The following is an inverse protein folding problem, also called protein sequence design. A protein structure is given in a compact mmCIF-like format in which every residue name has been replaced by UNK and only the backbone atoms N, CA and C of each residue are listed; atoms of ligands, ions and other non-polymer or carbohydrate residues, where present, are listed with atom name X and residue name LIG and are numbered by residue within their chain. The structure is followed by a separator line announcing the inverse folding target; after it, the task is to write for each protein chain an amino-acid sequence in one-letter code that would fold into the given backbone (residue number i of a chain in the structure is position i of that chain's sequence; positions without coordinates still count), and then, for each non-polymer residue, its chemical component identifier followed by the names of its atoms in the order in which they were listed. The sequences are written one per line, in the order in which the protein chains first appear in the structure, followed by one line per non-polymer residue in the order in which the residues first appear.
data_IF_757424283495
#
_entry.id   IF_757424283495
#
_cell.length_a   1.000
_cell.length_b   1.000
_cell.length_c   1.000
_cell.angle_alpha   90.00
_cell.angle_beta   90.00
_cell.angle_gamma   90.00
#
_symmetry.space_group_name_H-M   'P 1'
#
loop_
_entity.id
_entity.type
_entity.pdbx_description
1 polymer ?
#
# COMPACT_ATOMS: atom_id res chain seq x y z
N UNK A 1 -3.38 26.50 2.62
CA UNK A 1 -2.13 26.09 2.21
C UNK A 1 -2.25 25.39 1.06
N UNK A 2 -1.70 25.07 -0.26
CA UNK A 2 -1.11 23.50 -0.63
C UNK A 2 -0.53 23.01 0.20
N UNK A 3 -0.54 21.91 0.29
CA UNK A 3 0.23 20.69 1.24
C UNK A 3 1.82 21.25 0.15
N UNK A 4 2.79 20.86 0.66
CA UNK A 4 4.22 20.45 0.12
C UNK A 4 5.08 19.11 -0.01
N UNK A 5 4.97 18.39 -0.44
CA UNK A 5 5.70 17.24 -0.21
C UNK A 5 7.21 17.39 0.38
N UNK A 6 7.62 16.28 1.09
CA UNK A 6 9.26 15.98 1.69
C UNK A 6 9.88 16.33 0.45
N UNK A 7 9.64 16.01 -0.70
CA UNK A 7 10.53 15.94 -1.98
C UNK A 7 11.58 17.65 -2.29
N UNK A 8 9.75 18.29 -2.19
CA UNK A 8 9.79 19.89 -2.86
C UNK A 8 10.62 20.30 -1.80
N UNK A 9 10.45 20.27 -0.58
CA UNK A 9 11.45 20.64 0.32
C UNK A 9 12.69 20.41 0.28
N UNK A 10 13.20 18.90 0.40
CA UNK A 10 14.43 18.72 -0.06
C UNK A 10 15.57 19.25 -1.32
N UNK A 11 14.50 19.43 -2.06
CA UNK A 11 14.83 20.08 -3.44
C UNK A 11 15.74 21.30 -3.01
N UNK A 12 14.50 22.22 -2.38
CA UNK A 12 15.05 23.73 -1.70
C UNK A 12 15.88 23.72 -0.99
N UNK A 13 16.32 22.65 -0.19
CA UNK A 13 17.29 22.76 1.15
C UNK A 13 18.92 23.09 0.51
N UNK A 14 19.10 22.75 -0.66
CA UNK A 14 20.51 22.82 -0.92
C UNK A 14 21.54 21.57 -0.43
N UNK A 15 20.61 20.65 0.02
CA UNK A 15 21.52 19.72 0.92
C UNK A 15 22.06 18.74 0.27
N UNK A 16 21.65 18.52 -1.11
CA UNK A 16 21.63 17.38 -2.16
C UNK A 16 23.29 18.04 -2.80
N UNK A 17 23.64 19.31 -2.80
CA UNK A 17 24.54 19.77 -3.22
C UNK A 17 26.34 19.16 -3.14
N UNK A 18 26.78 18.39 -3.86
CA UNK A 18 27.98 17.83 -4.41
C UNK A 18 27.49 16.33 -3.93
N UNK A 19 27.01 15.99 -4.22
CA UNK A 19 26.44 14.63 -3.72
C UNK A 19 25.87 13.52 -4.86
N UNK A 20 26.63 12.41 -4.90
CA UNK A 20 26.19 11.34 -5.48
C UNK A 20 24.75 10.22 -4.97
N UNK A 21 23.85 11.05 -5.80
CA UNK A 21 22.47 10.09 -4.84
C UNK A 21 22.03 9.09 -5.68
N UNK A 22 21.41 8.32 -4.94
CA UNK A 22 20.31 6.78 -5.71
C UNK A 22 18.90 7.82 -5.11
N UNK A 23 17.96 7.25 -6.28
CA UNK A 23 16.95 7.83 -5.79
C UNK A 23 15.95 6.39 -6.14
N UNK A 24 15.16 6.69 -5.11
CA UNK A 24 14.12 5.35 -5.52
C UNK A 24 12.87 5.69 -5.25
N UNK A 25 12.25 5.69 -6.63
CA UNK A 25 11.09 6.36 -7.11
C UNK A 25 10.01 5.60 -7.77
N UNK A 26 9.08 6.19 -8.20
CA UNK A 26 8.38 5.71 -9.30
C UNK A 26 7.08 6.57 -9.66
N UNK A 27 6.46 6.03 -10.24
CA UNK A 27 5.57 7.37 -11.70
C UNK A 27 4.79 8.28 -10.68
N UNK A 28 4.24 7.96 -9.23
CA UNK A 28 3.41 8.90 -8.31
C UNK A 28 4.79 9.72 -7.64
N UNK A 29 6.28 9.20 -8.13
CA UNK A 29 7.46 10.52 -7.05
C UNK A 29 7.37 11.84 -8.33
N UNK A 30 6.23 12.50 -7.77
CA UNK A 30 6.25 14.27 -8.65
C UNK A 30 5.95 15.40 -7.42
N UNK A 31 6.39 16.48 -7.98
CA UNK A 31 5.79 17.34 -7.09
C UNK A 31 4.13 18.06 -7.57
N UNK A 32 4.16 19.07 -7.06
CA UNK A 32 2.65 19.66 -7.32
C UNK A 32 2.18 20.08 -8.84
N UNK A 33 3.22 20.26 -9.19
CA UNK A 33 3.03 20.38 -11.19
C UNK A 33 3.39 18.95 -11.95
N UNK A 34 3.31 17.54 -11.31
CA UNK A 34 3.32 16.60 -11.99
C UNK A 34 4.98 16.51 -12.52
N UNK A 35 6.11 17.37 -12.25
CA UNK A 35 7.20 17.18 -12.39
C UNK A 35 7.79 16.06 -11.90
N UNK A 36 8.42 14.98 -12.15
CA UNK A 36 8.72 13.87 -11.63
C UNK A 36 10.00 14.14 -10.82
N UNK A 37 10.21 13.29 -9.70
CA UNK A 37 11.35 13.47 -9.42
C UNK A 37 13.07 13.45 -9.59
N UNK A 38 13.02 12.08 -10.71
CA UNK A 38 14.43 11.70 -11.18
C UNK A 38 14.93 13.30 -12.24
N UNK A 39 13.18 13.94 -12.65
CA UNK A 39 14.05 14.53 -13.13
C UNK A 39 14.02 15.75 -12.71
N UNK A 40 13.60 16.08 -11.38
CA UNK A 40 14.15 17.04 -10.71
C UNK A 40 15.38 17.39 -10.04
N UNK A 41 15.68 15.89 -9.37
CA UNK A 41 16.97 15.65 -8.91
C UNK A 41 18.19 15.48 -10.28
N UNK A 42 17.73 15.03 -11.05
CA UNK A 42 19.13 15.52 -12.45
C UNK A 42 19.12 16.50 -12.64
N UNK A 43 18.34 17.78 -12.41
CA UNK A 43 18.48 18.94 -12.92
C UNK A 43 19.18 19.93 -12.23
N UNK A 44 19.35 19.74 -10.70
CA UNK A 44 19.53 20.39 -9.61
C UNK A 44 21.59 20.63 -10.00
N UNK A 45 21.78 22.00 -9.70
CA UNK A 45 23.16 22.14 -9.79
C UNK A 45 23.87 21.69 -8.91
N UNK A 46 25.10 21.09 -9.29
CA UNK A 46 26.20 20.46 -8.05
C UNK A 46 26.06 19.05 -7.69
N UNK A 47 24.52 18.72 -8.14
CA UNK A 47 24.12 16.97 -7.91
C UNK A 47 24.36 16.07 -8.93
N UNK A 48 24.69 15.00 -8.72
CA UNK A 48 24.84 13.63 -9.47
C UNK A 48 23.80 12.69 -9.17
N UNK A 49 22.71 12.44 -9.66
CA UNK A 49 22.09 11.55 -10.04
C UNK A 49 22.70 10.37 -10.42
N UNK A 50 23.11 9.59 -9.54
CA UNK A 50 23.97 8.18 -10.32
C UNK A 50 22.69 7.14 -10.13
N UNK A 51 21.61 6.51 -9.35
CA UNK A 51 21.44 5.32 -9.75
C UNK A 51 19.50 5.74 -9.21
N UNK A 52 18.94 4.90 -10.24
CA UNK A 52 17.43 4.51 -9.73
C UNK A 52 16.69 3.14 -9.26
N UNK A 53 15.98 3.48 -8.46
CA UNK A 53 15.48 2.43 -7.51
C UNK A 53 14.32 2.06 -7.86
N UNK A 54 13.55 0.97 -8.27
CA UNK A 54 12.16 1.05 -8.69
C UNK A 54 11.86 0.03 -7.64
N UNK A 55 10.53 0.16 -7.33
CA UNK A 55 9.58 -0.66 -6.08
C UNK A 55 8.79 -2.08 -6.91
N UNK A 56 8.05 -2.38 -6.32
CA UNK A 56 7.23 -3.16 -7.00
C UNK A 56 6.57 -2.42 -8.38
N UNK A 57 6.44 -3.32 -9.55
CA UNK A 57 5.16 -3.11 -10.12
C UNK A 57 6.59 -2.29 -11.47
N UNK A 58 8.00 -2.24 -11.02
CA UNK A 58 8.99 -1.40 -11.79
C UNK A 58 8.95 0.04 -11.45
N UNK A 59 10.16 0.58 -12.26
CA UNK A 59 10.10 2.32 -11.70
C UNK A 59 9.20 2.96 -12.84
N UNK A 60 8.40 2.43 -14.27
CA UNK A 60 7.28 2.85 -14.83
C UNK A 60 6.08 2.61 -14.35
N UNK A 61 6.08 1.49 -13.78
CA UNK A 61 4.82 0.65 -12.90
C UNK A 61 4.00 0.53 -14.19
N UNK A 62 4.80 -0.09 -15.22
CA UNK A 62 4.12 -0.65 -16.65
C UNK A 62 3.13 -2.29 -16.52
N UNK A 63 4.26 -2.59 -15.45
CA UNK A 63 3.48 -4.50 -14.80
C UNK A 63 2.24 -4.12 -13.74
N UNK A 64 1.21 -4.54 -15.17
CA UNK A 64 -0.04 -4.31 -14.33
C UNK A 64 -0.38 -5.31 -13.48
N UNK A 65 -0.42 -6.86 -13.67
CA UNK A 65 -0.08 -7.89 -12.26
C UNK A 65 0.55 -7.90 -11.41
N UNK A 66 -0.01 -8.52 -10.37
CA UNK A 66 1.01 -8.67 -9.23
C UNK A 66 2.03 -9.94 -9.26
N UNK A 67 3.04 -10.18 -8.34
CA UNK A 67 4.03 -11.02 -8.30
C UNK A 67 4.62 -11.24 -9.79
N UNK A 68 4.64 -10.47 -10.59
CA UNK A 68 5.31 -10.02 -12.08
C UNK A 68 6.38 -9.81 -11.88
N UNK A 69 8.13 -9.73 -11.78
CA UNK A 69 9.21 -9.17 -11.39
C UNK A 69 9.36 -8.48 -12.67
N UNK A 70 10.03 -7.24 -12.24
CA UNK A 70 10.88 -6.36 -13.24
C UNK A 70 12.31 -6.18 -13.40
N UNK A 71 12.42 -6.70 -14.50
CA UNK A 71 14.17 -6.43 -15.05
C UNK A 71 14.51 -5.21 -14.54
N UNK A 72 16.08 -5.19 -14.12
CA UNK A 72 17.33 -3.85 -14.11
C UNK A 72 16.96 -3.09 -15.82
N UNK A 73 17.17 -2.05 -15.63
CA UNK A 73 16.65 -1.38 -16.99
C UNK A 73 17.86 -0.41 -16.77
N UNK A 74 18.21 0.58 -18.07
CA UNK A 74 18.82 2.03 -17.54
C UNK A 74 18.16 3.05 -18.63
N UNK A 75 17.91 4.04 -17.88
CA UNK A 75 17.04 5.59 -17.93
C UNK A 75 18.39 6.21 -19.31
N UNK A 76 17.50 5.87 -20.38
CA UNK A 76 18.27 6.66 -21.93
C UNK A 76 18.27 8.11 -21.73
N UNK A 77 17.84 8.61 -21.00
CA UNK A 77 17.66 9.64 -20.61
C UNK A 77 18.68 10.38 -20.15
N UNK A 78 18.50 10.33 -19.05
CA UNK A 78 19.78 10.46 -17.37
C UNK A 78 21.20 9.94 -17.52
N UNK A 79 20.89 8.87 -18.33
CA UNK A 79 22.22 7.63 -18.05
C UNK A 79 22.60 7.07 -16.98
N UNK A 80 21.79 6.70 -16.41
CA UNK A 80 21.91 5.99 -15.16
C UNK A 80 21.21 4.83 -15.40
N UNK A 81 21.95 3.77 -14.24
CA UNK A 81 21.01 2.41 -13.86
C UNK A 81 20.08 2.41 -13.42
N UNK A 82 18.99 1.95 -13.72
CA UNK A 82 17.28 1.74 -13.07
C UNK A 82 17.40 0.21 -12.46
N UNK A 83 17.33 -0.11 -11.23
CA UNK A 83 17.84 -1.00 -10.54
C UNK A 83 16.42 -1.41 -9.81
N UNK A 84 15.88 -2.62 -10.52
CA UNK A 84 14.42 -3.17 -9.75
C UNK A 84 14.89 -3.84 -8.20
N UNK A 85 13.51 -3.40 -7.35
CA UNK A 85 13.91 -3.96 -6.23
C UNK A 85 12.54 -4.92 -5.67
N UNK A 86 12.03 -5.34 -7.25
CA UNK A 86 11.07 -6.38 -7.07
C UNK A 86 11.81 -7.37 -8.54
N UNK A 87 12.80 -7.97 -8.06
CA UNK A 87 13.73 -8.67 -8.77
C UNK A 87 13.90 -10.13 -8.05
N UNK A 88 15.63 -10.25 -8.85
CA UNK A 88 16.56 -11.04 -8.25
C UNK A 88 16.41 -10.68 -6.82
N UNK A 89 16.10 -9.69 -5.76
CA UNK A 89 16.45 -9.12 -4.59
C UNK A 89 15.08 -8.04 -4.60
N UNK A 90 14.87 -8.00 -3.07
CA UNK A 90 13.79 -6.45 -2.62
C UNK A 90 14.60 -5.94 -2.04
N UNK A 91 16.39 -5.62 -1.39
CA UNK A 91 16.82 -5.10 -0.85
C UNK A 91 18.01 -4.24 -2.00
N UNK A 92 18.58 -3.40 -1.54
CA UNK A 92 19.55 -2.56 -2.53
C UNK A 92 20.91 -3.54 -2.10
N UNK A 93 21.94 -3.99 -3.74
CA UNK A 93 22.91 -4.96 -3.30
C UNK A 93 24.31 -3.73 -2.73
N UNK A 94 25.35 -4.18 -2.40
CA UNK A 94 26.39 -3.09 -2.26
C UNK A 94 26.50 -2.59 -3.43
N UNK A 95 26.56 -3.94 -4.70
CA UNK A 95 27.18 -3.09 -5.78
C UNK A 95 26.48 -2.15 -6.30
N UNK A 96 24.95 -2.09 -6.23
CA UNK A 96 23.83 -0.86 -6.50
C UNK A 96 23.76 0.32 -5.45
N UNK A 97 24.96 0.18 -4.76
CA UNK A 97 24.60 0.97 -3.68
C UNK A 97 26.29 1.70 -3.82
N UNK A 98 27.31 0.99 -4.78
CA UNK A 98 28.82 1.56 -4.79
C UNK A 98 28.84 2.91 -4.82
N UNK A 99 29.49 3.62 -4.60
CA UNK A 99 29.79 5.30 -4.71
C UNK A 99 28.65 6.15 -4.82
N UNK A 100 27.81 5.82 -3.92
CA UNK A 100 26.40 6.78 -3.44
C UNK A 100 26.68 7.55 -2.40
N UNK A 101 26.42 8.51 -2.46
CA UNK A 101 26.99 9.51 -0.71
C UNK A 101 25.36 9.43 -0.11
N UNK A 102 24.39 9.17 -0.77
CA UNK A 102 22.99 9.44 0.10
C UNK A 102 21.90 8.31 -0.60
N UNK A 103 21.48 7.99 0.02
CA UNK A 103 19.87 7.30 -0.61
C UNK A 103 18.97 8.07 0.11
N UNK A 104 18.06 8.37 -1.43
CA UNK A 104 16.89 9.15 -1.32
C UNK A 104 15.62 8.73 -1.47
N UNK A 105 14.38 8.12 -0.89
CA UNK A 105 13.39 7.90 -1.05
C UNK A 105 12.20 8.72 -1.27
N UNK A 106 11.34 8.60 -2.32
CA UNK A 106 10.50 9.15 -2.73
C UNK A 106 9.01 8.49 -3.00
N UNK A 107 8.53 7.68 -2.31
CA UNK A 107 7.37 7.26 -2.79
C UNK A 107 6.10 7.41 -1.99
N UNK A 108 4.83 7.12 -2.96
CA UNK A 108 3.48 7.31 -2.15
C UNK A 108 3.00 6.46 -1.88
N UNK A 109 2.46 5.86 -0.47
CA UNK A 109 2.29 4.76 0.15
C UNK A 109 0.53 4.80 -0.03
N UNK A 110 -0.19 4.09 0.39
CA UNK A 110 -2.39 4.24 0.43
C UNK A 110 -2.43 3.94 1.56
N UNK A 111 -1.36 4.20 2.86
CA UNK A 111 -2.64 3.35 3.90
C UNK A 111 -2.51 2.52 4.38
N UNK A 112 -1.97 1.59 3.70
CA UNK A 112 -2.42 -0.04 3.86
C UNK A 112 -1.27 -0.80 4.29
N UNK A 113 -1.06 -1.60 5.09
CA UNK A 113 -0.05 -2.68 5.45
C UNK A 113 0.40 -3.57 4.33
N UNK A 114 -0.51 -3.95 4.06
CA UNK A 114 -0.29 -4.50 2.24
C UNK A 114 0.27 -4.29 1.51
N UNK A 115 0.16 -2.48 1.47
CA UNK A 115 1.04 -2.02 0.14
C UNK A 115 2.92 -1.62 0.32
N UNK A 116 3.33 -2.36 -0.54
CA UNK A 116 4.95 -2.76 -0.49
C UNK A 116 5.69 -1.95 -0.18
N UNK A 117 5.25 -0.51 -0.71
CA UNK A 117 6.02 0.46 -0.92
C UNK A 117 7.00 0.70 0.29
N UNK A 118 6.16 0.59 1.61
CA UNK A 118 6.49 0.70 3.03
C UNK A 118 7.52 -0.35 3.25
N UNK A 119 7.71 -1.55 2.79
CA UNK A 119 8.92 -2.43 2.72
C UNK A 119 9.70 -2.10 1.63
N UNK A 120 9.48 -1.85 0.73
CA UNK A 120 10.70 -1.37 -0.31
C UNK A 120 11.71 -0.34 0.61
N UNK A 121 10.58 0.92 1.21
CA UNK A 121 11.92 2.00 1.66
C UNK A 121 12.27 1.30 3.73
N UNK A 122 11.60 0.45 4.20
CA UNK A 122 12.40 -0.18 5.33
C UNK A 122 13.67 -1.33 4.81
N UNK A 123 13.35 -1.40 3.51
CA UNK A 123 14.35 -2.66 2.95
C UNK A 123 15.51 -1.78 2.82
N UNK A 124 14.97 -0.64 2.08
CA UNK A 124 16.12 0.54 1.74
C UNK A 124 17.03 0.93 2.92
N UNK A 125 16.09 1.10 4.12
CA UNK A 125 16.97 1.54 5.38
C UNK A 125 18.12 0.23 5.64
N UNK A 126 17.49 -0.88 5.76
CA UNK A 126 18.22 -1.67 5.97
C UNK A 126 19.23 -2.32 5.47
N UNK A 127 19.63 -1.96 4.00
CA UNK A 127 20.91 -1.69 3.33
C UNK A 127 21.49 -0.16 3.60
N UNK A 128 21.19 0.58 3.75
CA UNK A 128 21.75 1.87 4.11
C UNK A 128 22.36 1.80 5.41
N UNK A 129 21.81 1.16 6.39
CA UNK A 129 22.47 0.64 7.77
C UNK A 129 23.80 -0.26 7.51
N UNK A 130 23.62 -1.31 6.71
CA UNK A 130 24.41 -2.35 6.32
C UNK A 130 25.63 -1.54 5.87
N UNK A 131 25.43 -0.66 4.83
CA UNK A 131 26.24 -0.57 3.76
C UNK A 131 26.72 1.01 4.37
N UNK A 132 26.32 1.48 5.85
CA UNK A 132 27.06 3.17 5.86
C UNK A 132 26.46 4.06 5.16
N UNK A 133 25.14 3.98 4.66
CA UNK A 133 24.94 4.90 3.50
C UNK A 133 23.73 5.98 4.13
N UNK A 134 24.36 7.26 4.11
CA UNK A 134 22.77 8.10 4.87
C UNK A 134 21.78 7.58 4.30
N UNK A 135 20.62 8.10 4.61
CA UNK A 135 19.35 8.09 3.80
C UNK A 135 18.56 8.91 4.23
N UNK A 136 17.78 9.67 3.25
CA UNK A 136 16.47 10.48 3.18
C UNK A 136 15.33 9.64 3.07
N UNK A 137 14.12 9.65 3.58
CA UNK A 137 12.89 9.51 3.18
C UNK A 137 12.43 10.91 2.97
N UNK A 138 11.43 11.54 1.96
CA UNK A 138 11.06 12.26 1.16
C UNK A 138 9.48 12.17 2.09
N UNK A 139 8.93 12.90 2.81
CA UNK A 139 7.95 11.74 3.25
C UNK A 139 6.85 12.93 2.38
N UNK A 140 5.60 11.62 2.35
CA UNK A 140 3.91 12.42 1.42
C UNK A 140 2.62 12.13 2.32
N UNK A 141 2.00 12.65 1.96
CA UNK A 141 0.63 12.70 2.57
C UNK A 141 0.19 11.25 2.71
N UNK A 142 -0.44 10.36 3.39
CA UNK A 142 -1.16 9.49 4.04
C UNK A 142 -2.59 9.91 3.05
N UNK A 143 -3.21 8.88 2.03
CA UNK A 143 -4.52 9.27 1.09
C UNK A 143 -5.66 9.14 1.67
N UNK A 144 -5.71 8.14 2.94
CA UNK A 144 -7.01 7.57 3.98
C UNK A 144 -7.06 8.53 4.84
N UNK A 145 -5.87 9.72 5.09
CA UNK A 145 -5.66 10.01 6.53
C UNK A 145 -4.95 9.33 7.16
N UNK A 146 -4.98 10.19 8.56
CA UNK A 146 -3.84 9.74 9.99
C UNK A 146 -4.48 9.45 10.98
N UNK A 147 -5.66 9.57 11.02
CA UNK A 147 -6.41 9.76 12.20
C UNK A 147 -6.72 7.83 12.45
N UNK A 148 -7.54 7.75 11.44
CA UNK A 148 -8.02 6.14 11.74
C UNK A 148 -6.87 4.74 11.86
N UNK A 149 -6.58 4.31 12.45
CA UNK A 149 -6.82 3.12 12.55
C UNK A 149 -7.26 1.66 12.97
N UNK A 150 -7.26 0.79 11.52
CA UNK A 150 -8.10 -0.12 11.91
C UNK A 150 -7.93 -2.14 11.09
N UNK A 151 -8.32 -2.73 11.31
CA UNK A 151 -7.95 -4.04 10.94
C UNK A 151 -6.68 -4.34 11.93
N UNK A 152 -6.51 -6.13 11.60
CA UNK A 152 -5.48 -7.08 12.39
C UNK A 152 -4.44 -6.81 12.26
N UNK A 153 -3.58 -6.95 13.13
CA UNK A 153 -2.09 -6.99 13.13
C UNK A 153 -1.49 -8.00 12.70
N UNK A 154 0.31 -7.77 12.14
CA UNK A 154 0.43 -8.70 11.57
C UNK A 154 1.16 -9.60 13.37
N UNK A 155 0.88 -11.31 12.85
CA UNK A 155 1.35 -11.67 14.44
C UNK A 155 2.93 -12.41 14.22
N UNK A 156 3.85 -12.49 14.75
CA UNK A 156 4.88 -13.39 14.54
C UNK A 156 4.80 -14.53 13.72
N UNK A 157 5.27 -14.87 12.52
CA UNK A 157 5.50 -16.07 12.17
C UNK A 157 4.75 -15.73 10.63
N UNK A 158 3.80 -14.74 10.54
CA UNK A 158 2.86 -14.35 9.38
C UNK A 158 3.71 -12.99 8.38
N UNK A 159 4.96 -12.96 8.87
CA UNK A 159 5.92 -11.76 7.97
C UNK A 159 6.07 -12.48 6.71
N UNK A 160 5.94 -11.87 5.57
CA UNK A 160 6.23 -11.65 4.37
C UNK A 160 6.43 -10.71 3.37
N UNK A 161 6.36 -10.66 1.84
CA UNK A 161 6.87 -9.37 1.25
C UNK A 161 5.63 -8.42 1.67
N UNK A 162 4.43 -8.78 1.94
CA UNK A 162 3.47 -7.74 2.02
C UNK A 162 3.11 -7.65 3.58
N UNK A 163 4.03 -7.84 4.55
CA UNK A 163 3.92 -7.50 5.90
C UNK A 163 5.81 -8.62 6.34
N UNK A 164 5.96 -6.92 6.73
CA UNK A 164 7.24 -7.13 7.68
C UNK A 164 7.62 -6.57 9.47
N UNK A 165 6.31 -6.19 9.48
CA UNK A 165 6.47 -6.15 11.15
C UNK A 165 4.90 -5.76 11.57
N UNK A 166 5.00 -5.93 12.73
CA UNK A 166 3.69 -6.38 13.80
C UNK A 166 2.67 -4.84 13.70
N UNK A 167 2.54 -4.00 12.35
CA UNK A 167 1.50 -2.64 12.40
C UNK A 167 -0.47 -3.66 11.72
N UNK A 168 -0.86 -2.38 12.06
CA UNK A 168 -2.43 -3.19 11.82
C UNK A 168 -2.93 -2.86 9.90
N UNK A 169 -3.53 -3.47 9.44
CA UNK A 169 -4.08 -3.27 8.25
C UNK A 169 -4.46 -1.98 7.46
N UNK A 170 -5.05 -1.14 8.17
CA UNK A 170 -4.92 0.44 8.10
C UNK A 170 -4.41 1.00 9.19
N UNK A 171 -2.83 1.13 8.92
CA UNK A 171 -1.64 1.98 10.17
C UNK A 171 -1.93 3.52 10.57
N UNK A 172 -2.73 4.40 9.52
CA UNK A 172 -3.16 5.93 9.97
C UNK A 172 -1.59 6.20 10.19
N UNK A 173 -0.39 6.30 9.35
CA UNK A 173 0.77 6.92 9.81
C UNK A 173 1.07 7.46 7.82
N UNK A 174 2.17 8.43 7.61
CA UNK A 174 2.55 8.41 6.50
C UNK A 174 3.36 7.83 6.62
N UNK A 175 4.48 7.78 5.50
CA UNK A 175 5.61 6.52 4.90
C UNK A 175 6.78 7.41 5.86
N UNK A 176 6.86 8.56 5.96
CA UNK A 176 8.35 9.28 6.89
C UNK A 176 7.95 8.66 8.60
N UNK A 177 6.63 8.80 8.76
CA UNK A 177 6.17 8.05 10.31
C UNK A 177 6.72 6.60 10.27
N UNK A 178 6.21 5.93 9.32
CA UNK A 178 6.70 4.50 9.09
C UNK A 178 7.80 4.29 9.32
N UNK A 179 9.11 5.15 8.83
CA UNK A 179 10.23 5.06 8.24
C UNK A 179 10.71 5.14 9.77
N UNK A 180 10.33 6.25 10.50
CA UNK A 180 11.02 6.57 12.11
C UNK A 180 10.41 5.58 12.81
N UNK A 181 9.19 4.50 12.51
CA UNK A 181 8.87 3.17 13.33
C UNK A 181 9.54 2.41 13.34
N UNK A 182 9.56 2.42 12.00
CA UNK A 182 10.61 0.64 11.90
C UNK A 182 11.99 0.87 11.79
N UNK A 183 13.03 2.37 11.91
CA UNK A 183 13.91 2.41 12.48
C UNK A 183 14.22 2.70 13.85
N UNK A 184 13.51 2.88 14.70
CA UNK A 184 13.69 2.98 15.74
C UNK A 184 12.94 1.90 16.67
N UNK A 185 11.42 2.16 16.59
CA UNK A 185 10.67 1.11 17.41
C UNK A 185 11.25 -0.48 17.45
N UNK A 186 11.47 -0.74 15.77
CA UNK A 186 11.79 -1.85 15.15
C UNK A 186 13.58 -2.38 14.87
N UNK A 187 14.03 -1.17 15.26
CA UNK A 187 15.44 -1.81 15.57
C UNK A 187 16.17 -1.84 14.31
N UNK A 188 15.68 -1.10 12.72
CA UNK A 188 16.85 -1.20 11.61
C UNK A 188 18.01 -0.18 11.85
N UNK A 189 18.20 1.05 12.47
CA UNK A 189 18.71 1.56 13.11
C UNK A 189 19.89 2.56 12.38
N UNK A 190 19.29 2.96 11.31
CA UNK A 190 20.00 3.10 9.74
C UNK A 190 19.90 4.56 9.92
N UNK A 191 21.28 5.76 9.33
CA UNK A 191 21.36 6.75 9.59
C UNK A 191 19.99 7.74 8.94
N UNK A 192 18.80 7.36 9.15
CA UNK A 192 17.60 8.54 8.84
C UNK A 192 17.30 9.46 9.34
N UNK A 193 17.27 10.48 8.13
CA UNK A 193 16.33 11.65 8.08
C UNK A 193 14.85 11.41 7.05
N UNK A 194 13.99 12.09 8.00
CA UNK A 194 12.94 12.13 7.19
C UNK A 194 12.48 13.72 6.91
N UNK A 195 12.45 13.72 5.29
CA UNK A 195 12.32 15.67 5.38
C UNK A 195 10.55 15.50 5.23
N UNK A 196 9.99 15.99 6.14
CA UNK A 196 8.75 16.50 6.66
C UNK A 196 7.96 16.82 5.09
N UNK A 197 6.43 16.41 4.99
CA UNK A 197 5.68 17.49 4.71
C UNK A 197 5.05 19.10 5.14
N UNK A 198 4.56 19.43 4.42
CA UNK A 198 4.31 20.79 4.90
C UNK A 198 2.61 21.18 4.61
N UNK A 199 2.01 21.23 5.57
CA UNK A 199 0.42 22.16 5.27
C UNK A 199 -0.36 20.52 5.33
N UNK A 200 0.02 19.34 5.63
CA UNK A 200 -0.88 18.49 5.60
C UNK A 200 -1.08 18.40 7.29
N UNK A 201 -2.56 17.61 7.67
CA UNK A 201 -2.83 17.65 8.96
C UNK A 201 -3.55 16.37 8.94
N UNK A 202 -3.38 15.82 10.01
CA UNK A 202 -3.77 13.74 9.98
C UNK A 202 -5.44 13.35 9.33
N UNK A 203 -6.27 15.05 9.70
CA UNK A 203 -7.73 14.42 9.70
C UNK A 203 -7.42 14.19 7.62
N UNK A 204 -6.87 15.06 6.95
CA UNK A 204 -6.86 15.41 5.39
C UNK A 204 -6.97 14.06 4.78
N UNK A 205 -7.70 13.84 3.96
CA UNK A 205 -7.95 12.98 2.73
C UNK A 205 -6.82 13.60 1.40
N UNK A 206 -6.14 12.51 0.59
CA UNK A 206 -5.52 13.63 -0.32
C UNK A 206 -5.84 14.37 -1.62
N UNK A 207 -7.56 14.51 -1.76
CA UNK A 207 -8.09 15.42 -2.80
C UNK A 207 -8.17 16.59 -1.71
N UNK A 208 -8.20 17.05 -0.09
CA UNK A 208 -7.97 17.88 0.35
C UNK A 208 -6.49 18.56 0.28
N UNK A 209 -5.64 18.27 0.02
CA UNK A 209 -3.62 18.59 -0.02
C UNK A 209 -3.81 19.31 -1.01
N UNK A 210 -4.84 19.16 -2.65
CA UNK A 210 -4.33 20.05 -3.20
C UNK A 210 -3.01 20.06 -4.82
N UNK A 211 -2.91 18.43 -4.19
CA UNK A 211 -2.23 17.78 -5.11
C UNK A 211 -2.38 16.55 -6.23
N UNK A 212 -2.01 16.49 -7.01
CA UNK A 212 -2.46 15.86 -8.26
C UNK A 212 -2.36 14.22 -7.67
N UNK A 213 -3.63 13.67 -7.87
CA UNK A 213 -3.06 11.87 -7.65
C UNK A 213 -2.45 11.59 -9.01
N UNK A 214 -1.49 11.20 -8.52
CA UNK A 214 -0.88 10.03 -9.40
C UNK A 214 -0.59 8.65 -9.53
N UNK A 215 -1.17 8.03 -10.19
CA UNK A 215 -1.29 6.02 -9.47
C UNK A 215 -0.39 5.95 -9.04
N UNK A 216 0.16 5.22 -7.97
CA UNK A 216 1.35 4.68 -7.38
C UNK A 216 1.29 3.75 -7.75
N UNK A 217 0.59 2.67 -8.26
CA UNK A 217 0.39 1.69 -9.33
C UNK A 217 -0.37 1.33 -10.29
N UNK A 218 -0.56 0.54 -10.51
CA UNK A 218 -1.51 0.14 -12.07
C UNK A 218 -2.91 -0.20 -11.70
N UNK A 219 -3.05 -0.68 -10.53
CA UNK A 219 -4.57 -0.73 -9.89
C UNK A 219 -4.83 0.22 -8.82
N UNK A 220 -4.12 1.37 -8.49
CA UNK A 220 -4.67 2.36 -8.11
C UNK A 220 -5.07 4.05 -8.37
N UNK A 221 -5.68 3.53 -9.33
CA UNK A 221 -6.52 4.29 -10.49
C UNK A 221 -6.95 6.04 -9.34
N UNK A 222 -7.78 5.46 -8.43
CA UNK A 222 -8.38 6.98 -8.04
C UNK A 222 -7.97 6.92 -6.73
N UNK A 223 -8.26 7.85 -5.94
CA UNK A 223 -8.33 8.15 -4.43
C UNK A 223 -9.29 7.06 -3.96
N UNK A 224 -10.64 7.10 -4.35
CA UNK A 224 -11.78 6.34 -3.70
C UNK A 224 -11.36 4.58 -4.23
N UNK A 225 -10.58 4.46 -4.66
CA UNK A 225 -10.09 3.00 -5.07
C UNK A 225 -8.80 2.82 -3.93
N UNK A 226 -7.83 4.05 -3.14
CA UNK A 226 -7.30 4.07 -1.70
C UNK A 226 -7.92 3.70 -0.91
N UNK A 227 -9.61 4.35 -0.54
CA UNK A 227 -10.26 4.32 0.23
C UNK A 227 -10.62 2.91 0.81
N UNK A 228 -11.42 2.43 -0.10
CA UNK A 228 -11.40 1.22 0.21
C UNK A 228 -10.88 -0.05 -0.29
N UNK A 229 -9.37 0.24 -0.15
CA UNK A 229 -8.26 -0.90 -0.73
C UNK A 229 -7.70 -1.34 0.75
N UNK A 230 -7.76 -0.89 1.76
CA UNK A 230 -7.58 -2.02 2.89
C UNK A 230 -8.25 -3.01 3.45
N UNK A 231 -9.55 -3.08 3.37
CA UNK A 231 -10.55 -4.40 3.37
C UNK A 231 -10.59 -4.91 2.00
N UNK A 232 -10.47 -4.21 0.89
CA UNK A 232 -10.86 -5.09 -0.41
C UNK A 232 -9.37 -5.71 -0.98
N UNK A 233 -8.46 -5.42 -0.42
CA UNK A 233 -7.36 -6.42 -0.55
C UNK A 233 -7.34 -7.55 0.16
N UNK A 234 -7.76 -7.98 0.70
CA UNK A 234 -7.67 -9.45 1.83
C UNK A 234 -8.98 -10.40 0.73
N UNK A 235 -9.37 -9.96 -0.56
CA UNK A 235 -9.49 -10.43 -1.74
C UNK A 235 -8.96 -11.13 -2.27
N UNK A 236 -7.33 -10.69 -2.59
CA UNK A 236 -6.54 -11.20 -2.90
C UNK A 236 -6.81 -12.78 -2.34
N UNK A 237 -6.65 -13.37 -1.20
CA UNK A 237 -6.84 -14.11 -0.47
C UNK A 237 -7.76 -15.64 -0.71
N UNK A 238 -9.29 -14.86 -1.56
CA UNK A 238 -9.98 -15.92 -2.15
C UNK A 238 -9.70 -16.15 -3.42
N UNK A 239 -10.56 -16.78 -4.06
CA UNK A 239 -11.03 -16.89 -5.56
C UNK A 239 -12.70 -16.08 -6.48
N UNK A 240 -12.55 -15.18 -5.27
CA UNK A 240 -13.56 -14.04 -5.78
C UNK A 240 -12.58 -12.97 -6.17
N UNK A 241 -13.45 -11.97 -7.50
CA UNK A 241 -12.53 -10.98 -8.01
C UNK A 241 -12.40 -9.76 -7.36
N UNK A 242 -11.35 -9.11 -6.92
CA UNK A 242 -11.55 -7.60 -6.17
C UNK A 242 -11.43 -6.81 -7.45
N UNK A 243 -12.50 -7.00 -8.58
CA UNK A 243 -12.39 -6.14 -9.83
C UNK A 243 -11.33 -5.72 -10.48
N UNK A 244 -9.92 -6.50 -10.42
CA UNK A 244 -8.70 -6.33 -11.43
C UNK A 244 -9.18 -6.81 -12.62
N UNK A 245 -8.46 -6.04 -13.51
CA UNK A 245 -9.01 -6.24 -14.94
C UNK A 245 -10.19 -5.63 -15.28
N UNK A 246 -11.12 -5.29 -14.77
CA UNK A 246 -12.10 -3.83 -14.90
C UNK A 246 -11.79 -2.50 -14.49
N UNK A 247 -12.66 -1.40 -14.80
CA UNK A 247 -12.30 0.84 -14.47
C UNK A 247 -12.32 0.24 -13.33
N UNK A 248 -12.97 -0.42 -12.01
CA UNK A 248 -12.60 -0.23 -10.49
C UNK A 248 -12.36 -1.20 -10.01
N UNK A 249 -10.80 -1.78 -9.56
CA UNK A 249 -10.09 -2.19 -8.98
C UNK A 249 -10.21 -2.51 -7.72
N UNK A 250 -10.60 -3.05 -6.87
CA UNK A 250 -10.83 -3.13 -5.50
C UNK A 250 -12.39 -2.60 -5.06
N UNK A 251 -13.22 -1.60 -5.99
CA UNK A 251 -14.03 -0.98 -5.56
C UNK A 251 -15.52 -2.20 -5.99
N UNK A 252 -14.77 -3.48 -7.02
CA UNK A 252 -16.08 -3.84 -7.74
C UNK A 252 -15.60 -5.96 -6.77
N UNK A 253 -16.32 -6.10 -6.35
CA UNK A 253 -15.77 -7.18 -5.55
C UNK A 253 -17.23 -8.16 -6.31
N UNK A 254 -16.94 -9.65 -6.69
CA UNK A 254 -17.57 -10.85 -7.25
C UNK A 254 -17.42 -11.77 -7.29
N UNK A 255 -18.17 -12.60 -8.00
CA UNK A 255 -18.00 -13.55 -9.06
C UNK A 255 -18.95 -14.23 -9.56
N UNK A 256 -18.70 -15.42 -10.84
CA UNK A 256 -19.72 -16.07 -11.36
C UNK A 256 -20.91 -16.35 -10.62
N UNK A 257 -21.04 -16.62 -9.49
CA UNK A 257 -21.87 -17.46 -8.85
C UNK A 257 -22.96 -16.57 -7.84
N UNK A 258 -22.02 -14.93 -8.06
CA UNK A 258 -23.37 -14.00 -6.91
C UNK A 258 -24.63 -14.00 -7.75
N UNK A 259 -25.63 -13.71 -6.93
CA UNK A 259 -26.52 -13.29 -7.22
C UNK A 259 -26.72 -11.38 -6.63
N UNK A 260 -26.46 -10.84 -7.85
CA UNK A 260 -25.76 -9.36 -7.46
C UNK A 260 -27.00 -8.61 -6.66
N UNK A 261 -28.26 -8.55 -7.04
CA UNK A 261 -28.74 -7.96 -6.45
C UNK A 261 -29.31 -8.46 -5.35
N UNK A 262 -29.31 -9.79 -4.57
CA UNK A 262 -29.71 -10.10 -3.14
C UNK A 262 -28.66 -9.70 -2.60
N UNK A 263 -27.15 -10.15 -2.91
CA UNK A 263 -25.90 -10.03 -1.91
C UNK A 263 -26.25 -8.33 -1.76
N UNK A 264 -26.21 -7.26 -2.23
CA UNK A 264 -26.26 -6.42 -1.73
C UNK A 264 -27.09 -5.66 -1.08
N UNK A 265 -28.30 -6.33 -0.87
CA UNK A 265 -29.66 -6.11 -0.16
C UNK A 265 -29.14 -6.63 1.31
N UNK A 266 -28.84 -7.97 1.07
CA UNK A 266 -28.17 -8.63 2.41
C UNK A 266 -26.89 -7.54 3.34
N UNK A 267 -26.30 -6.84 2.67
CA UNK A 267 -25.27 -6.05 2.60
C UNK A 267 -25.71 -4.58 3.21
N UNK A 268 -26.35 -4.07 1.95
CA UNK A 268 -27.04 -3.14 2.94
C UNK A 268 -27.83 -2.69 4.33
N UNK A 269 -28.47 -4.68 4.64
CA UNK A 269 -28.75 -4.59 5.70
C UNK A 269 -28.42 -4.76 6.91
N UNK A 270 -26.92 -4.90 6.56
CA UNK A 270 -25.58 -4.74 7.97
C UNK A 270 -26.08 -3.19 8.60
N UNK A 271 -26.36 -2.09 7.89
CA UNK A 271 -26.02 -0.70 8.02
C UNK A 271 -25.16 -0.44 8.51
N UNK A 272 -24.10 -0.62 7.78
CA UNK A 272 -22.59 -0.24 7.93
C UNK A 272 -22.28 0.95 7.70
N UNK A 273 -21.65 1.64 8.35
CA UNK A 273 -21.50 3.42 9.00
C UNK A 273 -20.50 3.96 7.49
N UNK A 274 -21.21 4.79 6.89
CA UNK A 274 -20.46 5.74 5.38
C UNK A 274 -20.51 4.81 4.17
N UNK A 275 -21.32 3.88 4.19
CA UNK A 275 -21.09 3.07 2.80
C UNK A 275 -22.93 2.10 2.48
N UNK A 276 -22.51 2.51 1.23
CA UNK A 276 -23.74 1.89 0.50
C UNK A 276 -22.69 0.54 -0.69
N UNK A 277 -24.00 -0.42 -0.97
CA UNK A 277 -23.62 -1.33 -1.66
C UNK A 277 -24.46 -1.22 -2.96
N UNK A 278 -24.02 -1.41 -3.81
CA UNK A 278 -24.64 -1.24 -5.00
C UNK A 278 -24.71 -2.69 -5.94
N UNK A 279 -25.26 -3.06 -6.18
CA UNK A 279 -25.40 -4.14 -7.28
C UNK A 279 -24.81 -4.18 -8.47
N UNK A 280 -24.17 -5.14 -9.40
CA UNK A 280 -23.08 -4.83 -10.04
C UNK A 280 -22.97 -6.61 -11.00
N UNK A 281 -23.01 -5.98 -12.69
CA UNK A 281 -22.36 -6.99 -13.28
C UNK A 281 -21.61 -6.75 -14.18
N UNK A 282 -20.18 -7.43 -13.87
CA UNK A 282 -18.76 -6.99 -14.61
C UNK A 282 -18.18 -8.05 -14.99
N UNK A 283 -17.21 -8.22 -16.08
CA UNK A 283 -16.39 -8.64 -17.04
C UNK A 283 -15.03 -8.20 -16.96
N UNK A 284 -14.46 -9.16 -16.05
CA UNK A 284 -12.41 -8.61 -16.01
C UNK A 284 -12.07 -8.82 -17.20
N UNK A 285 -11.10 -8.33 -17.47
CA UNK A 285 -10.43 -9.02 -19.02
C UNK A 285 -9.16 -9.64 -18.28
N UNK A 286 -8.84 -9.23 -17.46
CA UNK A 286 -7.34 -10.51 -16.96
C UNK A 286 -7.60 -10.78 -15.61
N UNK A 287 -6.13 -11.66 -15.11
CA UNK A 287 -6.80 -12.19 -13.56
C UNK A 287 -8.09 -13.22 -13.39
N UNK A 288 -8.26 -13.25 -11.90
CA UNK A 288 -9.56 -14.19 -11.44
C UNK A 288 -10.73 -13.92 -12.22
N UNK A 289 -11.78 -14.73 -12.97
CA UNK A 289 -12.70 -15.09 -13.86
C UNK A 289 -13.21 -13.72 -14.98
N UNK A 290 -11.01 -13.86 -15.86
CA UNK A 290 -10.97 -13.29 -16.79
C UNK A 290 -12.18 -13.98 -17.65
N UNK A 291 -12.60 -12.80 -18.54
CA UNK A 291 -13.77 -12.47 -19.90
C UNK A 291 -14.93 -13.99 -19.38
N UNK A 292 -15.22 -13.74 -18.25
CA UNK A 292 -16.72 -14.57 -16.73
C UNK A 292 -17.35 -13.09 -17.03
N UNK A 293 -18.38 -13.12 -17.19
CA UNK A 293 -19.43 -12.35 -16.60
C UNK A 293 -19.73 -12.76 -14.29
N UNK A 294 -19.51 -11.98 -13.87
CA UNK A 294 -19.74 -12.20 -12.28
C UNK A 294 -20.31 -10.86 -12.18
N UNK A 295 -21.23 -11.43 -11.26
CA UNK A 295 -21.98 -10.79 -10.35
C UNK A 295 -21.52 -10.38 -8.73
N UNK A 296 -21.54 -9.08 -8.36
CA UNK A 296 -21.33 -8.87 -7.04
C UNK A 296 -22.20 -7.39 -6.68
N UNK A 297 -20.88 -6.59 -5.91
CA UNK A 297 -21.34 -5.67 -5.27
C UNK A 297 -19.94 -4.64 -5.67
N UNK A 298 -20.79 -3.39 -5.82
CA UNK A 298 -19.57 -1.83 -6.02
C UNK A 298 -19.64 -0.98 -4.69
N UNK A 299 -18.60 -1.36 -3.66
CA UNK A 299 -18.55 -0.38 -2.65
C UNK A 299 -18.61 1.42 -2.93
N UNK A 300 -19.81 1.83 -2.44
CA UNK A 300 -19.93 2.96 -2.48
C UNK A 300 -19.50 3.48 -0.76
N UNK A 301 -18.33 4.59 -0.73
CA UNK A 301 -18.48 4.99 0.28
C UNK A 301 -19.10 6.66 0.19
N UNK A 302 -19.75 6.90 1.52
CA UNK A 302 -20.48 7.84 1.62
C UNK A 302 -20.29 8.72 2.11
N UNK A 303 -19.46 8.85 3.61
CA UNK A 303 -19.14 9.00 4.28
C UNK A 303 -17.74 8.37 4.91
N UNK A 304 -16.66 9.50 4.49
CA UNK A 304 -15.21 8.66 4.84
C UNK A 304 -14.72 8.98 6.19
N UNK A 305 -15.44 9.67 6.99
CA UNK A 305 -14.91 9.94 8.31
C UNK A 305 -15.92 8.68 9.16
N UNK A 306 -17.06 7.94 8.74
CA UNK A 306 -17.37 7.03 9.69
C UNK A 306 -17.18 5.52 9.07
N UNK A 307 -16.67 5.48 7.71
CA UNK A 307 -16.21 3.93 6.68
C UNK A 307 -15.13 4.20 7.13
N UNK A 308 -15.15 2.36 7.67
CA UNK A 308 -14.64 1.60 8.04
C UNK A 308 -13.69 0.00 7.24
N UNK A 309 -12.96 0.86 6.32
CA UNK A 309 -12.52 -0.23 4.96
C UNK A 309 -12.16 -1.90 5.60
N UNK A 310 -11.64 -2.08 6.79
CA UNK A 310 -11.32 -3.52 7.06
C UNK A 310 -12.72 -4.15 7.51
N UNK A 311 -13.29 -3.91 8.15
CA UNK A 311 -14.75 -3.95 8.55
C UNK A 311 -16.15 -4.58 7.20
N UNK A 312 -15.87 -3.28 6.72
CA UNK A 312 -16.49 -3.60 5.08
C UNK A 312 -16.36 -4.77 4.67
N UNK A 313 -14.77 -4.90 3.88
CA UNK A 313 -14.33 -5.62 3.32
C UNK A 313 -14.34 -7.33 3.72
N UNK A 314 -14.33 -7.46 4.86
CA UNK A 314 -14.89 -8.86 6.38
C UNK A 314 -16.05 -9.06 5.89
N UNK A 315 -16.94 -7.91 5.99
CA UNK A 315 -18.70 -7.78 6.18
C UNK A 315 -19.00 -8.22 4.71
N UNK A 316 -18.35 -7.46 3.31
CA UNK A 316 -18.75 -8.44 2.07
C UNK A 316 -18.24 -9.99 2.23
N UNK A 317 -16.63 -10.35 2.54
CA UNK A 317 -16.43 -11.19 2.50
C UNK A 317 -16.82 -12.89 3.24
N UNK A 318 -17.66 -12.27 4.15
CA UNK A 318 -18.49 -13.06 4.98
C UNK A 318 -20.20 -13.65 4.68
N UNK A 319 -20.31 -12.04 3.75
CA UNK A 319 -21.55 -12.42 2.98
C UNK A 319 -21.70 -13.09 1.88
N UNK A 320 -20.25 -13.06 0.73
CA UNK A 320 -20.19 -14.09 -0.35
C UNK A 320 -19.79 -15.41 0.03
N UNK A 321 -19.68 -15.52 1.41
CA UNK A 321 -19.17 -16.92 2.06
C UNK A 321 -20.73 -17.36 2.34
N UNK A 322 -21.34 -16.94 3.26
CA UNK A 322 -22.84 -17.29 3.64
C UNK A 322 -23.65 -17.41 2.22
N UNK A 323 -23.50 -16.57 1.12
CA UNK A 323 -24.20 -16.93 0.10
C UNK A 323 -24.28 -18.25 -0.81
N UNK A 324 -22.99 -18.30 -0.74
CA UNK A 324 -22.68 -20.15 -1.27
C UNK A 324 -21.52 -20.29 -0.78
N UNK A 325 -21.57 -21.06 0.65
CA UNK A 325 -20.32 -21.55 1.07
C UNK A 325 -19.88 -22.93 0.27
N UNK A 326 -20.68 -23.53 -0.85
CA UNK A 326 -19.86 -24.60 -1.44
C UNK A 326 -19.02 -24.01 -2.57
N UNK A 327 -19.57 -22.96 -3.17
CA UNK A 327 -18.89 -22.08 -3.93
C UNK A 327 -17.62 -21.43 -3.47
N UNK A 328 -17.38 -20.56 -2.95
CA UNK A 328 -16.62 -19.57 -1.71
C UNK A 328 -15.64 -21.27 -1.90
N UNK A 329 -14.03 -20.12 -2.26
CA UNK A 329 -12.80 -20.84 -1.72
C UNK A 329 -11.63 -20.19 -1.25
N UNK A 330 -11.35 -20.23 -0.56
CA UNK A 330 -9.66 -19.40 -0.45
C UNK A 330 -8.52 -19.61 -1.52
N UNK A 331 -7.83 -18.70 -2.01
CA UNK A 331 -6.64 -18.85 -2.41
C UNK A 331 -6.04 -19.88 -2.16
N UNK A 332 -5.49 -20.90 -2.88
CA UNK A 332 -4.54 -21.59 -2.60
C UNK A 332 -2.81 -20.91 -2.64
N UNK A 333 -1.69 -21.64 -2.31
CA UNK A 333 -0.81 -21.24 -2.37
C UNK A 333 0.07 -21.83 -3.56
N UNK A 334 1.25 -20.86 -4.10
CA UNK A 334 2.18 -19.93 -3.57
C UNK A 334 1.07 -18.28 -3.43
N UNK A 335 1.62 -17.69 -2.62
CA UNK A 335 1.30 -16.20 -2.94
C UNK A 335 2.38 -15.20 -2.38
N UNK A 336 3.07 -14.17 -3.32
CA UNK A 336 4.00 -13.31 -2.95
C UNK A 336 5.43 -14.04 -2.58
N UNK A 337 6.05 -14.74 -3.13
CA UNK A 337 7.06 -15.91 -2.41
C UNK A 337 6.96 -16.91 -1.36
N UNK A 338 5.19 -16.94 -0.34
CA UNK A 338 5.06 -17.68 0.52
C UNK A 338 4.25 -19.02 -0.50
N UNK A 339 4.90 -20.05 -0.23
CA UNK A 339 4.46 -21.83 -0.39
C UNK A 339 3.64 -22.58 0.16
N UNK A 340 3.47 -22.47 1.42
CA UNK A 340 2.95 -22.74 2.41
C UNK A 340 1.77 -22.30 2.82
N UNK A 341 1.69 -20.80 3.56
CA UNK A 341 0.77 -20.70 4.51
C UNK A 341 -0.07 -20.03 3.03
N UNK A 342 -1.56 -20.15 3.83
CA UNK A 342 -2.78 -19.56 2.63
C UNK A 342 -2.58 -18.49 2.67
N UNK A 343 -2.67 -17.47 1.47
CA UNK A 343 -2.49 -16.31 1.30
C UNK A 343 -3.63 -15.07 1.99
N UNK A 344 -5.00 -15.58 2.39
CA UNK A 344 -5.64 -14.84 3.19
C UNK A 344 -5.08 -14.85 4.95
N UNK A 345 -4.59 -16.01 5.04
CA UNK A 345 -3.57 -15.62 6.59
C UNK A 345 -2.10 -14.92 6.30
N UNK A 346 -1.57 -14.72 4.99
CA UNK A 346 -0.59 -13.75 4.99
C UNK A 346 -1.30 -12.74 5.13
N UNK A 347 -2.21 -12.34 4.14
CA UNK A 347 -3.07 -11.11 4.36
C UNK A 347 -3.72 -10.33 5.11
N UNK A 348 -4.44 -11.59 5.84
CA UNK A 348 -4.93 -10.78 7.71
C UNK A 348 -3.44 -10.89 8.57
N UNK A 349 -2.41 -11.58 8.27
CA UNK A 349 -1.63 -11.75 9.57
C UNK A 349 -1.41 -12.53 10.34
N UNK A 350 -2.21 -13.57 10.34
CA UNK A 350 -2.81 -14.71 11.24
C UNK A 350 -3.64 -15.19 10.68
N UNK A 351 -4.33 -16.41 11.03
CA UNK A 351 -5.18 -17.66 10.75
C UNK A 351 -6.49 -17.16 11.05
N UNK A 352 -6.38 -16.29 12.02
CA UNK A 352 -7.76 -15.87 12.84
C UNK A 352 -8.88 -15.57 11.92
N UNK A 353 -8.49 -14.52 11.33
CA UNK A 353 -9.62 -13.73 10.14
C UNK A 353 -10.48 -15.61 9.18
N UNK A 354 -9.98 -15.97 8.86
CA UNK A 354 -10.25 -17.07 7.79
C UNK A 354 -10.91 -17.75 9.00
N UNK A 355 -10.61 -18.42 9.59
CA UNK A 355 -11.27 -19.47 10.76
C UNK A 355 -12.28 -18.24 11.53
N UNK A 356 -12.51 -17.29 11.38
CA UNK A 356 -13.51 -16.70 12.37
C UNK A 356 -14.94 -16.60 11.41
N UNK A 357 -14.68 -16.51 9.51
CA UNK A 357 -15.15 -16.00 8.56
C UNK A 357 -15.78 -17.66 8.36
N UNK A 358 -15.02 -18.79 8.38
CA UNK A 358 -15.49 -19.95 8.27
C UNK A 358 -16.50 -20.44 9.49
N UNK A 359 -16.42 -19.84 10.97
CA UNK A 359 -17.59 -20.05 11.78
C UNK A 359 -18.26 -19.48 11.78
N UNK A 360 -18.91 -18.34 10.71
CA UNK A 360 -19.99 -17.78 10.58
C UNK A 360 -20.01 -16.60 11.88
N UNK A 361 -18.89 -16.11 12.20
CA UNK A 361 -18.77 -14.93 12.91
C UNK A 361 -18.96 -13.38 12.30
N UNK A 362 -19.86 -12.84 13.32
CA UNK A 362 -20.25 -11.23 12.31
C UNK A 362 -18.88 -10.90 11.96
N UNK A 363 -19.24 -9.45 11.23
CA UNK A 363 -17.91 -8.72 10.80
C UNK A 363 -18.27 -7.93 12.00
N UNK A 364 -18.78 -7.41 13.09
CA UNK A 364 -18.22 -6.65 13.92
C UNK A 364 -17.74 -7.20 14.91
N UNK A 365 -18.07 -8.57 15.04
CA UNK A 365 -17.39 -9.49 16.73
C UNK A 365 -16.01 -9.42 15.64
N UNK A 366 -15.95 -9.69 14.65
CA UNK A 366 -14.27 -9.90 14.53
C UNK A 366 -13.62 -8.68 14.03
N UNK A 367 -14.01 -7.37 14.22
CA UNK A 367 -13.78 -6.51 14.08
C UNK A 367 -13.43 -5.84 15.49
N UNK A 368 -14.32 -5.98 16.66
CA UNK A 368 -14.14 -6.22 18.00
C UNK A 368 -13.18 -7.10 18.60
N UNK A 369 -12.49 -7.86 18.00
CA UNK A 369 -11.36 -8.72 18.16
C UNK A 369 -10.21 -7.99 17.61
N UNK A 370 -10.08 -7.35 16.98
CA UNK A 370 -8.93 -6.40 16.66
C UNK A 370 -8.65 -5.01 18.29
N UNK A 371 -9.39 -4.64 18.46
CA UNK A 371 -9.43 -3.48 19.41
C UNK A 371 -7.95 -3.39 20.47
N UNK A 372 -7.68 -4.59 20.77
CA UNK A 372 -6.46 -4.34 21.95
C UNK A 372 -5.18 -4.35 21.18
N UNK A 373 -5.27 -4.75 19.99
CA UNK A 373 -4.26 -4.54 18.93
C UNK A 373 -4.02 -3.49 18.66
N UNK A 374 -5.08 -2.35 18.06
CA UNK A 374 -5.18 -1.16 17.55
C UNK A 374 -4.99 -0.34 18.48
N UNK A 375 -5.29 -0.39 19.48
CA UNK A 375 -4.83 0.56 21.29
C UNK A 375 -3.22 0.27 21.06
N UNK A 376 -2.89 -0.97 21.49
CA UNK A 376 -1.66 -0.96 21.77
C UNK A 376 -0.57 -0.24 20.53
N UNK A 377 -1.00 -0.29 19.21
CA UNK A 377 -0.28 0.27 18.14
C UNK A 377 -0.33 1.80 18.60
N UNK A 378 -1.48 1.86 18.62
CA UNK A 378 -2.06 3.48 18.66
C UNK A 378 -1.02 4.19 19.41
N UNK A 379 -0.58 3.54 20.75
CA UNK A 379 0.09 3.77 21.78
C UNK A 379 1.60 4.17 21.08
N UNK A 380 2.34 2.50 20.40
CA UNK A 380 3.04 2.80 20.03
C UNK A 380 3.47 3.74 19.10
N UNK A 381 2.95 4.51 17.76
CA UNK A 381 3.04 5.05 16.84
C UNK A 381 2.91 6.87 17.10
N UNK A 382 2.50 6.92 17.98
CA UNK A 382 2.37 7.94 19.22
C UNK A 382 3.93 9.05 19.29
N UNK A 383 4.81 8.40 19.55
CA UNK A 383 5.90 8.72 19.68
C UNK A 383 7.06 8.98 17.93
N UNK A 384 6.02 8.62 16.57
CA UNK A 384 6.83 8.26 15.35
C UNK A 384 6.09 9.56 14.91
N UNK A 385 4.87 9.77 15.23
CA UNK A 385 4.18 10.75 14.84
C UNK A 385 5.01 12.16 13.85
N UNK A 386 4.87 12.90 13.22
CA UNK A 386 5.26 14.29 12.75
C UNK A 386 4.55 15.02 12.15
N UNK A 387 3.16 14.94 13.02
CA UNK A 387 2.02 15.73 12.53
C UNK A 387 0.86 15.63 13.23
#
# INVERSE_FOLDING_TARGET
MAVVPGLTRLLASRQLEGLRVGLVCNPASVDAHIAHAAHLVSCLPGVTLAALFGPQHGFRSDLQDNMIESPHASDAIRRVPVYSLYSDTREPTADMLKGLDLLVVDLQDVGARIYTFIYTMANCLRAARRHGIPIVVCDRPNPIGGVDVEGPMLEAGYESFVGLFPIPMRHGMTIGELARLFNDAFGIGAHLRVEKVEGWTRDMYFDQTGLPWVMPSPNMPTLDTAIVYPGAVLFEGTQLSEGRGTTRPFEYLGAPWIDAEHVAEDLNALDLDGVTFRPIVFEPTFQKHARVTCGGCQIHVTDRRTFKPVLTGVAVMGQFHRANPSRFAWRQPPYEYEHEKMPIDILAGSPALRAQIEAGVSAREIAASWSDGVTAFERLRRAHLLY
#
